data_IF_972350943186
#
_entry.id   IF_972350943186
#
_cell.length_a   1.000
_cell.length_b   1.000
_cell.length_c   1.000
_cell.angle_alpha   90.00
_cell.angle_beta   90.00
_cell.angle_gamma   90.00
#
_symmetry.space_group_name_H-M   'P 1'
#
loop_
_entity.id
_entity.type
_entity.pdbx_description
1 polymer ?
#
# COMPACT_ATOMS: atom_id res chain seq x y z
N UNK A 1 -26.06 10.63 11.04
CA UNK A 1 -24.86 9.70 9.98
C UNK A 1 -23.64 10.20 11.15
N UNK A 2 -23.01 9.56 11.84
CA UNK A 2 -21.97 10.40 12.04
C UNK A 2 -20.74 10.27 10.96
N UNK A 3 -20.50 11.19 11.15
CA UNK A 3 -19.14 12.24 10.24
C UNK A 3 -18.25 12.04 10.35
N UNK A 4 -17.27 11.74 9.29
CA UNK A 4 -15.58 11.78 8.90
C UNK A 4 -15.46 12.60 10.20
N UNK A 5 -15.89 13.88 9.95
CA UNK A 5 -15.12 15.12 10.77
C UNK A 5 -15.24 14.98 12.27
N UNK A 6 -16.25 14.39 12.38
CA UNK A 6 -16.89 14.41 13.94
C UNK A 6 -16.04 13.03 14.61
N UNK A 7 -15.79 12.20 14.00
CA UNK A 7 -14.92 10.95 14.35
C UNK A 7 -13.71 11.70 14.79
N UNK A 8 -13.20 12.40 13.65
CA UNK A 8 -11.51 12.74 13.66
C UNK A 8 -11.68 13.86 15.04
N UNK A 9 -12.27 14.67 15.15
CA UNK A 9 -12.65 15.60 16.14
C UNK A 9 -12.37 15.64 17.39
N UNK A 10 -13.10 14.34 17.95
CA UNK A 10 -13.81 13.05 19.19
C UNK A 10 -12.13 12.12 19.50
N UNK A 11 -11.40 11.85 18.33
CA UNK A 11 -10.05 11.67 18.75
C UNK A 11 -9.29 12.37 19.10
N UNK A 12 -9.06 13.41 18.06
CA UNK A 12 -7.84 14.42 18.49
C UNK A 12 -8.48 14.95 19.78
N UNK A 13 -9.13 15.19 20.34
CA UNK A 13 -10.08 16.17 21.66
C UNK A 13 -9.27 14.66 22.56
N UNK A 14 -10.11 13.43 22.68
CA UNK A 14 -9.50 12.72 23.69
C UNK A 14 -8.45 12.29 23.36
N UNK A 15 -7.88 11.61 22.46
CA UNK A 15 -6.39 10.84 22.98
C UNK A 15 -5.07 12.21 22.68
N UNK A 16 -5.79 12.86 21.82
CA UNK A 16 -4.61 14.31 21.97
C UNK A 16 -4.27 14.64 23.14
N UNK A 17 -5.41 15.07 23.78
CA UNK A 17 -5.10 15.32 25.72
C UNK A 17 -4.25 14.74 26.46
N UNK A 18 -4.11 13.16 26.21
CA UNK A 18 -3.40 12.30 26.94
C UNK A 18 -1.96 12.05 27.27
N UNK A 19 -1.21 12.74 27.77
CA UNK A 19 0.37 12.33 28.26
C UNK A 19 1.36 11.61 27.59
N UNK A 20 0.48 10.66 27.03
CA UNK A 20 1.51 9.10 26.85
C UNK A 20 1.95 9.49 25.14
N UNK A 21 0.57 10.44 24.55
CA UNK A 21 -0.25 10.11 22.82
C UNK A 21 0.95 11.41 22.57
N UNK A 22 2.06 10.60 21.57
CA UNK A 22 3.11 12.38 21.48
C UNK A 22 2.82 12.86 19.98
N UNK A 23 1.97 12.10 19.27
CA UNK A 23 1.68 12.72 17.51
C UNK A 23 0.16 11.86 17.37
N UNK A 24 -0.42 12.85 16.39
CA UNK A 24 -1.66 11.99 15.45
C UNK A 24 -1.12 12.50 14.62
N UNK A 25 -1.50 11.60 13.02
CA UNK A 25 -1.42 12.17 11.67
C UNK A 25 -2.33 11.13 10.87
N UNK A 26 -2.91 11.87 9.46
CA UNK A 26 -3.62 11.13 8.74
C UNK A 26 -2.64 10.75 7.77
N UNK A 27 -2.70 9.16 7.01
CA UNK A 27 -2.23 8.78 5.79
C UNK A 27 -3.29 8.69 4.97
N UNK A 28 -3.15 8.09 3.67
CA UNK A 28 -3.83 7.64 2.38
C UNK A 28 -4.62 8.89 1.58
N UNK A 29 -5.64 8.87 1.58
CA UNK A 29 -6.42 9.92 1.02
C UNK A 29 -6.59 11.59 0.93
N UNK A 30 -6.16 11.54 2.32
CA UNK A 30 -5.98 12.70 2.90
C UNK A 30 -4.51 13.22 2.27
N UNK A 31 -3.56 12.51 2.49
CA UNK A 31 -2.67 13.16 1.77
C UNK A 31 -2.06 13.43 0.89
N UNK A 32 -2.72 12.60 -0.12
CA UNK A 32 -2.69 12.77 -1.69
C UNK A 32 -3.92 13.26 -2.54
N UNK A 33 -5.26 14.33 -1.61
CA UNK A 33 -5.70 15.42 -1.80
C UNK A 33 -6.93 14.72 -2.86
N UNK A 34 -7.12 13.22 -2.41
CA UNK A 34 -8.03 12.23 -3.46
C UNK A 34 -8.93 12.02 -2.36
N UNK A 35 -9.34 12.26 -1.41
CA UNK A 35 -10.66 11.90 -0.90
C UNK A 35 -12.08 12.41 -1.32
N UNK A 36 -12.76 11.34 -1.43
CA UNK A 36 -14.31 11.28 -1.96
C UNK A 36 -15.13 10.41 -1.36
N UNK A 37 -16.40 9.94 -1.18
CA UNK A 37 -17.23 9.86 -0.75
C UNK A 37 -17.28 7.75 -0.28
N UNK A 38 -15.82 7.41 -0.64
CA UNK A 38 -15.28 5.64 -0.32
C UNK A 38 -14.23 5.59 0.43
N UNK A 39 -13.99 6.66 0.56
CA UNK A 39 -12.41 7.21 1.88
C UNK A 39 -13.13 6.50 2.43
N UNK A 40 -12.03 5.83 3.72
CA UNK A 40 -11.64 5.39 4.77
C UNK A 40 -10.56 6.72 5.61
N UNK A 41 -10.56 6.70 6.77
CA UNK A 41 -9.72 7.53 7.60
C UNK A 41 -8.45 6.59 8.26
N UNK A 42 -7.47 6.57 7.27
CA UNK A 42 -5.97 6.08 7.50
C UNK A 42 -5.06 7.08 8.67
N UNK A 43 -5.78 6.49 9.83
CA UNK A 43 -4.94 7.23 11.31
C UNK A 43 -4.07 6.46 11.91
N UNK A 44 -2.81 7.48 12.10
CA UNK A 44 -1.81 6.94 13.29
C UNK A 44 -1.55 7.82 14.29
N UNK A 45 -1.59 6.89 15.34
CA UNK A 45 -1.20 7.36 16.69
C UNK A 45 0.11 7.00 17.00
N UNK A 46 0.79 7.98 17.88
CA UNK A 46 2.07 7.45 18.37
C UNK A 46 2.25 8.05 19.57
N UNK A 47 2.64 6.77 20.48
CA UNK A 47 2.96 6.82 21.84
C UNK A 47 3.95 6.83 22.37
N UNK A 48 3.95 6.77 23.99
CA UNK A 48 5.30 6.69 24.69
C UNK A 48 5.80 5.23 24.49
N UNK A 49 6.46 4.37 24.89
CA UNK A 49 7.21 3.08 25.23
C UNK A 49 5.79 2.22 25.83
N UNK A 50 5.11 1.16 25.74
CA UNK A 50 4.44 0.66 26.63
C UNK A 50 3.05 1.49 26.96
N UNK A 51 2.49 2.49 26.43
CA UNK A 51 1.50 3.01 26.39
C UNK A 51 0.51 2.20 25.53
N UNK A 52 0.73 1.30 24.24
CA UNK A 52 -0.48 1.14 23.48
C UNK A 52 -1.51 0.71 23.43
N UNK A 53 -1.34 -0.34 24.91
CA UNK A 53 -2.64 -0.98 25.14
C UNK A 53 -3.87 -0.17 25.66
N UNK A 54 -3.08 1.19 26.72
CA UNK A 54 -4.12 2.12 27.16
C UNK A 54 -4.43 3.30 25.78
N UNK A 55 -3.49 3.03 25.49
CA UNK A 55 -4.30 4.29 24.09
C UNK A 55 -4.94 3.17 23.43
N UNK A 56 -4.66 2.45 22.83
CA UNK A 56 -6.19 1.45 22.59
C UNK A 56 -7.79 1.46 23.46
N UNK A 57 -7.24 1.27 24.65
CA UNK A 57 -8.82 0.98 25.49
C UNK A 57 -9.64 2.59 25.43
N UNK A 58 -8.18 3.63 25.19
CA UNK A 58 -8.75 4.82 25.30
C UNK A 58 -9.76 5.78 24.05
N UNK A 59 -9.07 4.51 23.24
CA UNK A 59 -9.45 5.03 21.63
C UNK A 59 -11.13 3.99 21.55
N UNK A 60 -11.28 2.78 22.27
CA UNK A 60 -12.24 2.00 22.43
C UNK A 60 -13.35 2.63 22.67
N UNK A 61 -13.07 3.16 24.13
CA UNK A 61 -14.04 3.75 25.04
C UNK A 61 -14.65 5.56 24.16
N UNK A 62 -13.83 5.98 23.47
CA UNK A 62 -14.22 7.25 22.81
C UNK A 62 -15.06 7.37 21.30
N UNK A 63 -14.64 5.65 20.78
CA UNK A 63 -15.67 5.72 19.88
C UNK A 63 -17.22 5.63 19.70
N UNK A 64 -17.48 3.88 21.83
CA UNK A 64 -18.60 3.88 21.90
C UNK A 64 -19.10 5.10 22.24
N UNK A 65 -18.54 6.33 22.37
CA UNK A 65 -19.49 7.44 23.05
C UNK A 65 -19.71 8.14 21.90
N UNK A 66 -19.27 7.71 20.72
CA UNK A 66 -20.07 8.63 19.51
C UNK A 66 -21.18 7.57 18.60
N UNK A 67 -20.71 6.62 19.18
CA UNK A 67 -21.98 5.19 18.53
C UNK A 67 -21.78 3.79 18.76
N UNK A 68 -22.65 3.12 18.50
CA UNK A 68 -22.67 1.44 18.13
C UNK A 68 -21.05 1.05 17.18
N UNK A 69 -20.26 0.87 17.99
CA UNK A 69 -19.04 -0.23 17.30
C UNK A 69 -19.77 -1.50 16.66
N UNK A 70 -20.27 -1.23 15.45
CA UNK A 70 -20.78 -2.78 14.75
C UNK A 70 -19.28 -3.35 13.83
N UNK A 71 -18.24 -3.14 13.76
CA UNK A 71 -17.08 -3.69 13.14
C UNK A 71 -15.88 -3.49 14.07
N UNK A 72 -14.97 -4.62 15.08
CA UNK A 72 -13.77 -4.34 15.24
C UNK A 72 -12.94 -5.11 14.61
N UNK A 73 -11.65 -5.26 14.07
CA UNK A 73 -10.33 -6.17 13.82
C UNK A 73 -9.12 -5.57 14.42
N UNK A 74 -8.36 -6.36 15.59
CA UNK A 74 -7.08 -6.27 15.29
C UNK A 74 -6.09 -7.28 14.55
N UNK A 75 -5.10 -6.55 13.70
CA UNK A 75 -4.25 -7.55 13.32
C UNK A 75 -3.49 -8.21 14.04
N UNK A 76 -3.56 -9.72 13.90
CA UNK A 76 -2.69 -10.56 15.18
C UNK A 76 -1.55 -10.22 14.81
N UNK A 77 -0.71 -10.97 15.40
CA UNK A 77 1.18 -10.80 15.44
C UNK A 77 1.90 -10.25 14.74
N UNK A 78 1.15 -8.31 14.96
CA UNK A 78 1.83 -7.52 14.94
C UNK A 78 2.89 -7.42 15.75
N UNK A 79 4.25 -6.67 15.76
CA UNK A 79 4.93 -6.20 16.99
C UNK A 79 4.42 -5.79 18.10
N UNK A 80 4.58 -5.13 19.06
CA UNK A 80 4.03 -4.51 20.56
C UNK A 80 4.37 -3.08 20.00
N UNK A 81 5.12 -2.40 19.40
CA UNK A 81 5.20 -1.47 19.10
C UNK A 81 4.70 -0.73 17.61
N UNK A 82 4.06 -1.47 17.01
CA UNK A 82 3.74 -1.12 15.88
C UNK A 82 2.14 -1.86 15.51
N UNK A 83 1.07 -1.95 16.37
CA UNK A 83 -0.37 -2.39 16.17
C UNK A 83 -1.32 -1.69 15.12
N UNK A 84 -2.36 -2.70 14.50
CA UNK A 84 -3.11 -2.17 14.02
C UNK A 84 -4.50 -2.75 14.21
N UNK A 85 -5.51 -1.91 14.02
CA UNK A 85 -6.72 -2.07 14.13
C UNK A 85 -7.41 -1.19 13.73
N UNK A 86 -8.73 -2.03 12.25
CA UNK A 86 -10.08 -1.35 12.39
C UNK A 86 -11.14 -1.17 13.11
N UNK A 87 -11.77 -0.30 12.93
CA UNK A 87 -13.45 -0.09 13.52
C UNK A 87 -14.11 0.58 12.58
N UNK A 88 -15.66 0.00 12.80
CA UNK A 88 -16.91 0.88 11.89
C UNK A 88 -17.50 1.13 12.96
N UNK A 89 -18.24 2.26 12.47
CA UNK A 89 -19.79 2.50 13.24
C UNK A 89 -20.96 2.48 13.11
N UNK A 90 -21.83 1.81 13.26
CA UNK A 90 -23.52 1.35 12.43
C UNK A 90 -23.70 2.57 12.23
N UNK A 91 -23.67 3.96 12.52
CA UNK A 91 -24.40 4.65 11.61
C UNK A 91 -23.89 5.73 11.12
N UNK A 92 -22.41 5.51 10.57
CA UNK A 92 -21.43 5.77 9.75
C UNK A 92 -22.00 5.32 8.08
N UNK A 93 -21.03 6.09 7.13
CA UNK A 93 -20.95 5.17 5.71
C UNK A 93 -20.62 3.72 6.10
N UNK A 94 -20.94 3.41 5.07
CA UNK A 94 -20.27 1.55 5.02
C UNK A 94 -18.88 1.31 4.18
N UNK A 95 -18.59 2.58 3.69
CA UNK A 95 -17.06 2.83 2.96
C UNK A 95 -16.35 3.74 4.55
N UNK A 96 -16.52 3.82 5.46
CA UNK A 96 -16.08 5.06 6.49
C UNK A 96 -15.34 4.09 7.28
N UNK A 97 -14.28 3.27 6.95
CA UNK A 97 -13.78 2.40 7.63
C UNK A 97 -12.35 3.34 8.32
N UNK A 98 -12.61 3.30 9.58
CA UNK A 98 -11.19 3.86 10.59
C UNK A 98 -10.11 2.75 10.69
N UNK A 99 -8.93 3.02 10.27
CA UNK A 99 -7.54 1.86 9.89
C UNK A 99 -6.63 2.69 11.09
N UNK A 100 -6.31 2.42 12.22
CA UNK A 100 -5.69 3.15 12.82
C UNK A 100 -4.73 2.23 13.45
N UNK A 101 -3.07 2.79 13.02
CA UNK A 101 -2.35 2.03 13.26
C UNK A 101 -1.37 2.83 14.66
N UNK A 102 -1.48 2.00 15.84
CA UNK A 102 -0.36 2.68 16.91
C UNK A 102 0.96 2.25 17.31
N UNK A 103 1.59 2.82 17.02
CA UNK A 103 3.28 2.65 17.17
C UNK A 103 3.54 3.35 18.50
N UNK A 104 5.06 3.32 18.67
CA UNK A 104 5.42 3.24 19.86
C UNK A 104 7.15 3.99 19.85
N UNK A 105 7.81 5.02 20.51
CA UNK A 105 8.80 5.27 20.64
C UNK A 105 10.57 4.03 19.75
N UNK A 106 9.69 3.44 19.87
CA UNK A 106 10.49 2.49 19.09
C UNK A 106 10.51 2.41 17.73
N UNK A 107 9.15 2.41 17.17
CA UNK A 107 9.18 2.59 16.02
C UNK A 107 9.20 3.95 15.38
N UNK A 108 10.54 3.05 13.95
CA UNK A 108 11.19 4.31 13.21
C UNK A 108 9.91 5.14 12.61
N UNK A 109 10.11 6.71 12.18
CA UNK A 109 9.14 7.21 11.53
C UNK A 109 9.92 8.17 11.01
N UNK A 110 9.85 8.25 9.32
CA UNK A 110 10.45 9.05 8.47
C UNK A 110 9.73 8.93 7.56
N UNK A 111 9.14 9.85 6.56
CA UNK A 111 8.22 9.93 5.37
C UNK A 111 9.70 10.19 4.29
N UNK A 112 9.62 10.16 2.96
CA UNK A 112 10.17 10.77 1.90
C UNK A 112 10.18 11.58 1.36
N UNK A 113 10.94 13.03 1.39
CA UNK A 113 10.84 14.25 0.65
C UNK A 113 9.92 14.11 -1.44
N UNK A 114 10.66 13.01 -1.98
CA UNK A 114 10.28 12.35 -3.09
C UNK A 114 9.19 11.81 -3.31
N UNK A 115 8.46 11.22 -1.90
CA UNK A 115 7.57 10.46 -2.25
C UNK A 115 6.01 11.39 -2.30
N UNK A 116 5.42 11.30 -3.26
CA UNK A 116 3.99 12.65 -3.14
C UNK A 116 2.94 11.35 -3.19
N UNK A 117 3.22 10.34 -2.76
CA UNK A 117 1.89 9.08 -2.48
C UNK A 117 1.57 8.54 -0.89
N UNK A 118 2.70 8.88 -0.67
CA UNK A 118 2.65 8.87 1.44
C UNK A 118 2.83 10.31 1.67
N UNK A 119 1.96 10.94 2.13
CA UNK A 119 2.41 12.44 2.42
C UNK A 119 1.26 12.05 3.89
N UNK A 120 2.14 12.38 4.97
CA UNK A 120 1.37 12.51 6.33
C UNK A 120 0.54 14.09 6.45
N UNK A 121 -0.73 14.19 7.19
CA UNK A 121 -1.28 15.22 7.33
C UNK A 121 -1.64 15.18 9.07
N UNK A 122 -0.52 15.89 9.27
CA UNK A 122 -0.25 15.96 10.78
C UNK A 122 -1.19 16.62 11.68
N UNK A 123 -2.30 16.12 12.33
CA UNK A 123 -3.43 16.42 13.32
C UNK A 123 -2.95 17.06 14.63
N UNK A 124 -1.85 16.39 15.36
CA UNK A 124 -0.94 16.64 16.16
C UNK A 124 0.12 16.12 15.98
N UNK A 125 1.70 17.29 16.77
CA UNK A 125 2.77 16.27 17.16
C UNK A 125 2.88 17.11 18.50
N UNK A 126 3.01 16.79 19.35
CA UNK A 126 3.76 17.17 20.41
C UNK A 126 5.41 16.97 20.78
N UNK A 127 5.95 16.21 19.82
CA UNK A 127 7.46 15.91 19.91
C UNK A 127 8.43 16.04 18.94
N UNK A 128 7.65 16.68 17.58
CA UNK A 128 8.47 16.67 16.36
C UNK A 128 8.90 15.16 15.43
N UNK A 129 7.24 14.13 15.56
CA UNK A 129 7.35 12.58 15.62
C UNK A 129 7.81 12.59 13.95
N UNK A 130 7.02 13.84 13.03
CA UNK A 130 6.47 13.47 12.01
C UNK A 130 7.63 14.52 11.32
N UNK A 131 8.55 13.25 10.81
CA UNK A 131 10.13 13.82 10.14
C UNK A 131 10.26 13.81 8.56
N UNK A 132 11.27 14.29 7.60
CA UNK A 132 10.87 13.93 6.61
C UNK A 132 12.70 13.75 6.28
N UNK A 133 13.22 12.67 5.59
CA UNK A 133 14.36 12.35 4.72
C UNK A 133 14.55 12.67 3.45
N UNK A 134 15.46 12.91 2.81
CA UNK A 134 15.33 12.59 1.02
C UNK A 134 15.89 10.51 0.89
N UNK A 135 15.22 10.43 -0.24
CA UNK A 135 15.71 9.43 -0.53
C UNK A 135 16.94 8.56 -0.40
N UNK A 136 17.41 7.27 -0.16
CA UNK A 136 18.84 7.19 -0.48
C UNK A 136 19.08 6.23 -1.91
N UNK A 137 19.04 7.20 -2.57
CA UNK A 137 19.09 6.68 -4.09
C UNK A 137 20.39 5.86 -4.21
N UNK A 138 21.22 5.03 -3.68
CA UNK A 138 22.14 4.18 -3.41
C UNK A 138 20.98 2.72 -3.31
N UNK A 139 21.13 3.14 -2.27
CA UNK A 139 19.91 1.73 -1.44
C UNK A 139 18.70 1.59 -2.37
N UNK A 140 18.01 2.55 -2.74
CA UNK A 140 17.36 2.67 -3.48
C UNK A 140 16.89 1.53 -4.89
N UNK A 141 17.78 2.34 -5.47
CA UNK A 141 18.57 1.84 -6.68
C UNK A 141 18.79 0.41 -6.63
N UNK A 142 19.34 0.18 -5.31
CA UNK A 142 19.98 -1.79 -5.15
C UNK A 142 18.54 -1.82 -5.16
N UNK A 143 17.56 -1.76 -4.51
CA UNK A 143 16.49 -2.51 -4.08
C UNK A 143 15.57 -2.76 -5.60
N UNK A 144 15.19 -1.93 -5.96
CA UNK A 144 14.91 -1.67 -7.27
C UNK A 144 16.02 -2.88 -8.07
N UNK A 145 16.93 -3.07 -8.51
CA UNK A 145 17.86 -4.02 -9.02
C UNK A 145 17.66 -5.45 -8.46
N UNK A 146 17.62 -5.32 -7.44
CA UNK A 146 17.41 -7.11 -6.85
C UNK A 146 15.52 -7.58 -7.14
N UNK A 147 14.82 -5.89 -6.80
CA UNK A 147 13.29 -6.56 -7.10
C UNK A 147 13.23 -7.13 -9.07
N UNK A 148 14.06 -6.38 -9.83
CA UNK A 148 13.88 -6.66 -11.45
C UNK A 148 14.26 -8.47 -11.73
N UNK A 149 15.79 -8.32 -10.73
CA UNK A 149 16.45 -9.37 -10.96
C UNK A 149 15.59 -10.78 -10.61
N UNK A 150 14.49 -10.48 -9.63
CA UNK A 150 13.61 -11.57 -9.04
C UNK A 150 12.56 -11.94 -10.03
N UNK A 151 11.81 -10.80 -9.98
CA UNK A 151 10.66 -10.26 -11.46
C UNK A 151 11.05 -11.58 -12.36
N UNK A 152 12.31 -10.88 -13.12
CA UNK A 152 12.90 -12.04 -13.90
C UNK A 152 12.83 -13.46 -14.00
N UNK A 153 13.78 -13.82 -12.44
CA UNK A 153 13.59 -14.62 -12.00
C UNK A 153 12.09 -15.88 -12.17
N UNK A 154 11.20 -15.43 -11.52
CA UNK A 154 10.00 -15.26 -11.44
C UNK A 154 9.18 -15.81 -12.94
N UNK A 155 9.42 -14.54 -14.18
CA UNK A 155 8.77 -14.56 -15.38
C UNK A 155 9.48 -16.16 -15.75
N UNK A 156 10.93 -16.29 -15.58
CA UNK A 156 11.23 -17.19 -16.61
C UNK A 156 10.56 -18.93 -16.46
N UNK A 157 9.67 -18.77 -15.49
CA UNK A 157 8.99 -19.92 -15.28
C UNK A 157 7.47 -20.02 -15.29
N UNK A 158 7.07 -19.50 -16.50
CA UNK A 158 5.50 -18.77 -16.78
C UNK A 158 5.44 -20.19 -17.79
N UNK A 159 6.03 -21.36 -18.12
CA UNK A 159 5.76 -22.57 -18.66
C UNK A 159 5.13 -22.92 -17.53
N UNK A 160 4.83 -23.15 -16.15
CA UNK A 160 4.02 -23.52 -15.17
C UNK A 160 2.54 -23.56 -15.67
N UNK A 161 1.91 -21.98 -16.34
CA UNK A 161 1.47 -21.58 -16.14
C UNK A 161 0.70 -21.77 -17.88
N UNK A 162 1.53 -21.82 -18.72
CA UNK A 162 1.68 -22.74 -20.26
C UNK A 162 0.92 -24.43 -19.95
N UNK A 163 1.77 -25.33 -19.33
CA UNK A 163 1.46 -26.65 -19.11
C UNK A 163 0.21 -26.76 -18.89
N UNK A 164 -0.75 -25.95 -17.99
CA UNK A 164 -2.03 -25.90 -17.14
C UNK A 164 -3.51 -25.49 -18.38
N UNK A 165 -3.06 -24.64 -19.09
CA UNK A 165 -3.74 -24.00 -20.58
C UNK A 165 -3.83 -25.48 -21.30
N UNK A 166 -2.53 -25.88 -21.59
CA UNK A 166 -2.83 -26.99 -23.05
C UNK A 166 -3.47 -28.10 -21.83
N UNK A 167 -3.60 -28.08 -20.69
CA UNK A 167 -4.41 -29.47 -20.43
C UNK A 167 -6.34 -28.68 -20.30
N UNK A 168 -6.16 -27.60 -20.24
CA UNK A 168 -7.68 -27.17 -20.52
C UNK A 168 -8.09 -26.70 -18.81
N UNK A 169 -7.03 -26.72 -18.08
CA UNK A 169 -7.27 -26.46 -16.54
C UNK A 169 -7.57 -25.28 -16.11
N UNK A 170 -8.64 -24.80 -16.07
CA UNK A 170 -8.70 -22.98 -16.34
C UNK A 170 -8.70 -22.83 -14.86
N UNK A 171 -8.59 -23.24 -13.36
CA UNK A 171 -8.38 -22.66 -11.98
C UNK A 171 -6.84 -22.39 -12.02
N UNK A 172 -6.19 -23.95 -12.34
CA UNK A 172 -4.80 -23.89 -12.39
C UNK A 172 -4.46 -23.37 -13.06
N UNK A 173 -4.06 -22.51 -14.42
CA UNK A 173 -3.86 -22.05 -15.39
C UNK A 173 -3.95 -20.82 -14.35
N UNK A 174 -5.55 -20.13 -14.24
CA UNK A 174 -5.23 -18.66 -13.66
C UNK A 174 -4.34 -18.34 -12.45
N UNK A 175 -4.10 -19.63 -11.30
CA UNK A 175 -2.98 -19.22 -10.48
C UNK A 175 -1.68 -19.18 -10.63
N UNK A 176 -1.41 -20.04 -11.26
CA UNK A 176 -0.22 -20.13 -12.15
C UNK A 176 0.09 -18.66 -13.44
N UNK A 177 -1.03 -18.02 -13.75
CA UNK A 177 -0.62 -17.09 -14.97
C UNK A 177 -0.83 -15.74 -13.87
N UNK A 178 -1.33 -15.39 -12.66
CA UNK A 178 -1.29 -14.34 -12.13
C UNK A 178 0.28 -14.79 -11.10
N UNK A 179 0.82 -15.28 -10.46
CA UNK A 179 2.44 -15.61 -9.76
C UNK A 179 2.81 -15.84 -10.78
N UNK A 180 3.32 -15.86 -11.99
CA UNK A 180 4.69 -16.51 -13.15
C UNK A 180 4.39 -15.72 -14.18
N UNK A 181 3.60 -14.31 -14.49
CA UNK A 181 3.40 -13.88 -15.55
C UNK A 181 2.39 -12.54 -15.14
N UNK A 182 1.67 -12.85 -14.53
CA UNK A 182 0.84 -10.89 -14.07
C UNK A 182 1.57 -10.50 -13.04
N UNK A 183 1.86 -11.03 -12.20
CA UNK A 183 2.90 -10.44 -10.62
C UNK A 183 4.07 -9.68 -11.13
N UNK A 184 5.27 -10.82 -11.75
CA UNK A 184 6.09 -10.12 -12.49
C UNK A 184 6.40 -8.53 -13.00
N UNK A 185 5.66 -8.89 -14.09
CA UNK A 185 4.82 -8.05 -15.06
C UNK A 185 4.43 -6.59 -14.58
N UNK A 186 3.73 -6.84 -13.28
CA UNK A 186 3.44 -5.61 -12.58
C UNK A 186 5.14 -5.03 -12.06
N UNK A 187 5.79 -6.29 -11.23
CA UNK A 187 6.72 -5.48 -10.70
C UNK A 187 7.83 -4.80 -11.32
N UNK A 188 7.74 -5.40 -12.37
CA UNK A 188 8.54 -4.24 -13.58
C UNK A 188 7.98 -3.20 -13.72
N UNK A 189 7.01 -2.78 -14.07
CA UNK A 189 5.87 -1.98 -14.41
C UNK A 189 6.36 -0.96 -13.68
N UNK A 190 5.93 -1.25 -12.19
CA UNK A 190 6.42 -0.65 -11.16
C UNK A 190 7.26 0.08 -11.13
N UNK A 191 8.56 -0.13 -11.36
CA UNK A 191 10.01 0.07 -11.61
C UNK A 191 9.92 0.85 -12.06
N UNK A 192 9.20 0.88 -13.53
CA UNK A 192 9.34 1.49 -14.53
C UNK A 192 8.68 3.12 -14.12
N UNK A 193 7.21 3.00 -13.77
CA UNK A 193 6.81 4.16 -13.71
C UNK A 193 6.24 4.75 -12.24
N UNK A 194 6.89 4.13 -11.53
CA UNK A 194 6.40 4.31 -9.82
C UNK A 194 7.50 3.63 -9.36
N UNK A 195 8.85 3.97 -9.51
CA UNK A 195 10.12 3.46 -8.51
C UNK A 195 10.08 3.31 -6.73
N UNK A 196 9.34 4.97 -6.62
CA UNK A 196 9.27 5.24 -5.41
C UNK A 196 8.55 4.06 -4.30
N UNK A 197 7.00 3.53 -5.20
CA UNK A 197 6.17 3.08 -4.77
C UNK A 197 6.45 1.52 -4.98
N UNK A 198 7.27 0.99 -5.54
CA UNK A 198 7.42 0.04 -6.32
C UNK A 198 7.05 -1.72 -5.82
N UNK A 199 6.77 -1.53 -4.88
CA UNK A 199 6.20 -2.80 -4.39
C UNK A 199 4.57 -2.40 -3.64
N UNK A 200 4.19 -1.33 -4.21
CA UNK A 200 2.58 -1.04 -3.93
C UNK A 200 1.52 -2.21 -5.04
N UNK A 201 2.46 -2.97 -6.34
CA UNK A 201 2.11 -4.03 -6.81
C UNK A 201 0.33 -3.62 -7.48
N UNK A 202 -0.72 -3.82 -7.39
CA UNK A 202 -1.64 -3.04 -8.33
C UNK A 202 -2.99 -2.22 -7.68
N UNK A 203 -1.92 -1.58 -6.65
CA UNK A 203 -2.83 -0.37 -5.49
C UNK A 203 -2.50 0.53 -5.85
N UNK A 204 -3.73 1.80 -6.10
CA UNK A 204 -3.71 2.74 -6.86
C UNK A 204 -2.94 2.17 -8.41
N UNK A 205 -3.38 1.35 -9.12
CA UNK A 205 -2.15 1.53 -10.65
C UNK A 205 -3.33 2.67 -11.44
N UNK A 206 -5.00 2.35 -11.12
CA UNK A 206 -5.27 3.87 -12.24
C UNK A 206 -4.99 5.33 -11.95
N UNK A 207 -4.19 5.21 -10.41
CA UNK A 207 -3.71 6.86 -10.32
C UNK A 207 -2.13 6.80 -11.04
N UNK A 208 -1.23 6.43 -10.83
CA UNK A 208 -0.08 5.95 -10.67
C UNK A 208 0.43 5.52 -12.15
N UNK A 209 -0.40 4.39 -12.87
CA UNK A 209 -0.14 4.23 -14.37
C UNK A 209 -0.55 5.30 -15.18
N UNK A 210 0.29 5.34 -16.60
CA UNK A 210 -0.05 6.00 -17.53
C UNK A 210 -1.72 4.76 -18.26
N UNK A 211 -2.89 5.73 -18.72
CA UNK A 211 -4.24 4.88 -18.64
C UNK A 211 -4.28 3.52 -19.91
N UNK A 212 -3.25 4.03 -20.59
CA UNK A 212 -2.93 2.92 -21.87
C UNK A 212 -2.08 1.95 -21.12
N UNK A 213 -1.49 2.05 -19.77
CA UNK A 213 -0.66 0.58 -19.30
C UNK A 213 -2.43 0.09 -18.23
N UNK A 214 -2.85 0.61 -17.87
CA UNK A 214 -3.95 0.69 -16.84
C UNK A 214 -4.80 -0.27 -17.93
N UNK A 215 -5.27 -0.22 -19.43
CA UNK A 215 -6.60 -0.36 -19.82
C UNK A 215 -5.45 -1.73 -20.41
N UNK A 216 -4.29 -2.20 -20.83
CA UNK A 216 -3.66 -3.17 -21.02
C UNK A 216 -3.39 -4.43 -19.92
N UNK A 217 -3.42 -4.17 -18.23
CA UNK A 217 -3.73 -4.73 -17.27
C UNK A 217 -4.65 -5.09 -17.06
N UNK A 218 -5.86 -4.33 -16.88
CA UNK A 218 -7.05 -4.67 -16.93
C UNK A 218 -7.41 -5.92 -18.00
N UNK A 219 -7.14 -5.61 -18.97
CA UNK A 219 -7.49 -6.41 -20.26
C UNK A 219 -6.30 -8.37 -19.99
N UNK A 220 -6.00 -8.03 -19.30
CA UNK A 220 -4.71 -9.29 -19.06
C UNK A 220 -4.66 -9.73 -17.92
N UNK A 221 -5.58 -9.07 -16.95
CA UNK A 221 -6.46 -9.79 -15.57
C UNK A 221 -7.81 -9.95 -15.97
N UNK A 222 -8.28 -9.60 -16.73
CA UNK A 222 -9.66 -9.54 -17.29
C UNK A 222 -9.94 -11.16 -17.99
N UNK A 223 -9.47 -12.13 -17.80
CA UNK A 223 -9.71 -13.55 -18.64
C UNK A 223 -10.60 -14.13 -18.15
N UNK A 224 -11.39 -15.26 -18.40
CA UNK A 224 -12.74 -15.69 -18.63
C UNK A 224 -12.59 -17.13 -19.23
N UNK A 225 -11.51 -17.72 -19.45
CA UNK A 225 -11.31 -18.67 -20.29
C UNK A 225 -9.64 -19.38 -20.33
N UNK A 226 -9.29 -20.56 -20.82
CA UNK A 226 -7.91 -21.13 -20.72
C UNK A 226 -7.41 -20.43 -21.90
N UNK A 227 -8.28 -20.27 -23.48
CA UNK A 227 -7.66 -19.32 -23.96
C UNK A 227 -7.32 -18.03 -24.15
N UNK A 228 -8.03 -17.33 -23.10
CA UNK A 228 -7.75 -16.44 -22.94
C UNK A 228 -6.38 -16.07 -21.86
N UNK A 229 -6.17 -16.88 -21.36
CA UNK A 229 -5.09 -17.67 -20.57
C UNK A 229 -3.49 -17.12 -21.81
N UNK A 230 -3.75 -18.64 -22.44
CA UNK A 230 -3.14 -18.63 -23.10
C UNK A 230 -2.06 -17.43 -23.91
N UNK A 231 -3.77 -16.47 -24.83
CA UNK A 231 -2.71 -15.73 -25.22
C UNK A 231 -2.58 -14.60 -24.37
N UNK A 232 -3.40 -14.26 -23.63
CA UNK A 232 -2.60 -13.51 -22.47
C UNK A 232 -0.74 -13.27 -21.91
N UNK A 233 -0.70 -15.07 -21.96
CA UNK A 233 0.68 -15.31 -21.45
C UNK A 233 1.90 -14.53 -22.47
N UNK A 234 0.97 -15.00 -23.76
CA UNK A 234 1.84 -14.25 -25.29
C UNK A 234 2.74 -12.64 -25.63
N UNK A 235 1.02 -12.04 -25.48
CA UNK A 235 0.65 -10.75 -24.71
C UNK A 235 1.88 -10.18 -23.79
N UNK A 236 1.78 -11.07 -22.79
CA UNK A 236 2.73 -10.37 -21.93
C UNK A 236 4.01 -10.73 -21.77
N UNK A 237 4.52 -11.51 -22.26
CA UNK A 237 5.80 -12.21 -22.55
C UNK A 237 6.31 -11.06 -23.60
N UNK A 238 6.08 -10.42 -24.27
CA UNK A 238 6.41 -9.07 -25.22
C UNK A 238 6.40 -7.95 -24.54
N UNK A 239 5.34 -7.85 -23.86
CA UNK A 239 5.06 -6.77 -22.90
C UNK A 239 6.33 -6.28 -21.62
N UNK A 240 6.58 -7.57 -20.94
CA UNK A 240 7.77 -8.36 -20.03
C UNK A 240 8.90 -7.79 -20.43
N UNK A 241 9.57 -8.14 -21.83
CA UNK A 241 10.77 -7.78 -22.16
C UNK A 241 11.14 -6.69 -22.60
N UNK A 242 9.98 -5.72 -22.86
CA UNK A 242 10.00 -4.23 -23.16
C UNK A 242 10.09 -3.55 -21.71
N UNK A 243 9.13 -3.99 -21.23
CA UNK A 243 9.15 -3.45 -19.46
C UNK A 243 10.77 -3.48 -18.90
N UNK A 244 11.20 -4.86 -18.79
CA UNK A 244 12.23 -4.62 -18.39
C UNK A 244 13.48 -4.54 -18.83
N UNK A 245 13.44 -4.13 -20.10
CA UNK A 245 14.73 -3.44 -20.74
C UNK A 245 14.77 -1.92 -20.29
N UNK A 246 13.21 -1.64 -20.53
CA UNK A 246 13.19 -0.16 -20.17
C UNK A 246 13.80 0.08 -18.71
N UNK A 247 13.24 -0.80 -17.83
CA UNK A 247 13.82 -0.57 -16.26
C UNK A 247 15.36 -1.09 -15.67
N UNK A 248 16.10 -1.79 -17.23
CA UNK A 248 17.02 -1.86 -16.66
C UNK A 248 18.06 -0.60 -17.81
N UNK A 249 17.19 0.10 -18.55
CA UNK A 249 17.93 1.20 -18.70
C UNK A 249 17.68 2.49 -18.14
N UNK A 250 16.47 2.59 -17.32
CA UNK A 250 16.58 3.53 -15.82
C UNK A 250 17.58 3.45 -14.94
N UNK A 251 17.45 1.89 -14.61
CA UNK A 251 18.72 1.94 -13.38
C UNK A 251 19.91 2.28 -13.61
N UNK A 252 20.35 1.86 -15.21
CA UNK A 252 21.65 2.53 -15.96
C UNK A 252 22.03 3.90 -15.39
N UNK A 253 21.08 4.16 -15.96
CA UNK A 253 21.31 5.87 -16.16
C UNK A 253 20.93 6.58 -14.89
N UNK A 254 20.57 6.05 -13.97
CA UNK A 254 20.42 6.81 -12.63
C UNK A 254 22.19 6.72 -12.05
N UNK A 255 22.75 5.71 -12.87
CA UNK A 255 24.34 5.64 -12.32
C UNK A 255 25.01 6.63 -12.29
N UNK A 256 24.63 7.26 -13.94
CA UNK A 256 25.54 8.19 -14.24
C UNK A 256 25.21 9.57 -13.51
N UNK A 257 24.24 9.91 -13.24
CA UNK A 257 23.97 10.96 -12.47
C UNK A 257 24.32 11.39 -10.86
N UNK A 258 24.78 10.23 -10.49
CA UNK A 258 25.16 10.05 -8.92
C UNK A 258 26.72 10.31 -8.63
N UNK A 259 27.47 10.26 -9.83
CA UNK A 259 29.28 11.10 -9.64
C UNK A 259 29.44 12.04 -10.17
#
# INVERSE_FOLDING_TARGET
MIARETILDAIVSTLGSEDYLLAIWLEGSDGTNSLDAYSDIDLVCYTKEGCTDEAFARLDLCLAELGPVDMTYEQPNRPNNNRYKVYHLQDSSEHLLLDVTMQSESFPVSFLKEDKTVVPVVLLDKAGVVTYQNIDRAAHRAQLRAQLDEALGVFSQRSRAVKYTQRGHFLEALIYYQKYVLNPLVDVLRIVYTPIQSDCFLVHASRDFPADVVRTLESLYGVKTVQDIAEGIDRAEEWFRRAAAKADEALANAADEAD
#
